data_IF_650170979043
#
_entry.id   IF_650170979043
#
_cell.length_a   1.000
_cell.length_b   1.000
_cell.length_c   1.000
_cell.angle_alpha   90.00
_cell.angle_beta   90.00
_cell.angle_gamma   90.00
#
_symmetry.space_group_name_H-M   'P 1'
#
loop_
_entity.id
_entity.type
_entity.pdbx_description
1 polymer ?
#
# COMPACT_ATOMS: atom_id res chain seq x y z
N UNK A 1 7.35 0.24 16.48
CA UNK A 1 8.51 1.14 16.42
C UNK A 1 8.42 2.21 14.96
N UNK A 2 8.01 3.61 15.23
CA UNK A 2 7.86 4.86 14.06
C UNK A 2 9.08 5.59 14.01
N UNK A 3 9.79 5.67 12.87
CA UNK A 3 10.68 6.57 12.61
C UNK A 3 10.80 6.89 10.97
N UNK A 4 11.67 8.01 10.31
CA UNK A 4 11.34 8.34 9.17
C UNK A 4 12.44 9.52 9.21
N UNK A 5 12.00 10.49 8.10
CA UNK A 5 12.40 11.58 6.89
C UNK A 5 11.53 12.82 7.01
N UNK A 6 11.56 13.43 8.50
CA UNK A 6 10.85 14.47 8.99
C UNK A 6 10.94 15.80 8.09
N UNK A 7 11.93 15.65 7.54
CA UNK A 7 12.10 16.41 6.52
C UNK A 7 11.29 16.42 4.98
N UNK A 8 10.86 15.34 4.36
CA UNK A 8 9.61 15.17 3.14
C UNK A 8 8.45 14.51 3.63
N UNK A 9 8.04 14.31 4.84
CA UNK A 9 6.93 13.98 5.41
C UNK A 9 6.72 12.68 5.69
N UNK A 10 8.03 11.59 5.39
CA UNK A 10 8.22 10.08 5.14
C UNK A 10 8.21 9.00 6.10
N UNK A 11 7.23 8.41 6.55
CA UNK A 11 7.06 7.38 8.09
C UNK A 11 7.23 6.17 8.16
N UNK A 12 8.20 5.61 8.73
CA UNK A 12 8.53 4.35 8.50
C UNK A 12 7.57 3.42 9.88
N UNK A 13 6.55 3.02 9.49
CA UNK A 13 5.91 2.39 11.04
C UNK A 13 5.39 1.13 11.10
N UNK A 14 6.83 0.33 11.93
CA UNK A 14 6.86 -1.22 11.98
C UNK A 14 6.50 -1.69 13.20
N UNK A 15 4.93 -2.52 13.23
CA UNK A 15 4.85 -2.97 13.96
C UNK A 15 5.37 -4.04 14.34
N UNK A 16 5.78 -4.47 15.59
CA UNK A 16 6.41 -5.70 16.36
C UNK A 16 5.44 -6.67 17.35
N UNK A 17 5.88 -7.53 17.59
CA UNK A 17 4.94 -8.23 18.69
C UNK A 17 5.06 -8.17 20.17
N UNK A 18 4.52 -7.69 21.35
CA UNK A 18 4.53 -6.82 21.94
C UNK A 18 5.90 -8.03 22.76
N UNK A 19 5.43 -9.36 22.76
CA UNK A 19 5.87 -10.46 23.83
C UNK A 19 6.43 -11.26 22.40
N UNK A 20 7.45 -12.11 22.81
CA UNK A 20 7.83 -13.10 21.94
C UNK A 20 6.95 -14.57 22.05
N UNK A 21 5.77 -14.43 21.29
CA UNK A 21 5.11 -15.37 21.51
C UNK A 21 4.85 -16.21 20.00
N UNK A 22 3.88 -16.83 20.14
CA UNK A 22 3.60 -16.91 18.08
C UNK A 22 3.39 -15.82 17.17
N UNK A 23 4.66 -15.97 16.12
CA UNK A 23 4.30 -15.08 15.26
C UNK A 23 3.28 -15.10 14.45
N UNK A 24 2.71 -16.68 14.40
CA UNK A 24 1.64 -16.45 13.36
C UNK A 24 0.37 -16.00 13.91
N UNK A 25 0.15 -15.67 15.56
CA UNK A 25 -0.72 -15.16 15.74
C UNK A 25 -0.86 -13.91 15.18
N UNK A 26 0.69 -12.70 15.31
CA UNK A 26 0.61 -11.59 15.03
C UNK A 26 0.39 -11.51 13.52
N UNK A 27 1.02 -12.22 12.99
CA UNK A 27 1.04 -12.03 11.68
C UNK A 27 -0.56 -12.21 11.38
N UNK A 28 -1.71 -13.03 11.21
CA UNK A 28 -2.80 -13.27 10.61
C UNK A 28 -3.44 -11.60 11.05
N UNK A 29 -3.03 -10.64 11.99
CA UNK A 29 -3.88 -9.46 12.50
C UNK A 29 -3.08 -8.46 11.31
N UNK A 30 -1.85 -9.04 10.64
CA UNK A 30 -0.91 -7.69 10.03
C UNK A 30 -1.34 -6.86 8.73
N UNK A 31 -2.98 -7.01 8.38
CA UNK A 31 -3.83 -6.65 7.11
C UNK A 31 -4.94 -5.74 7.40
N UNK A 32 -5.23 -6.24 9.21
CA UNK A 32 -6.21 -5.53 9.77
C UNK A 32 -5.26 -4.38 10.62
N UNK A 33 -4.10 -4.35 10.87
CA UNK A 33 -3.09 -3.44 11.34
C UNK A 33 -2.56 -2.66 10.80
N UNK A 34 -2.12 -2.88 9.01
CA UNK A 34 -1.88 -2.19 8.13
C UNK A 34 -3.33 -0.68 7.76
N UNK A 35 -4.58 -1.55 7.82
CA UNK A 35 -5.61 -0.59 7.96
C UNK A 35 -5.91 0.36 8.40
N UNK A 36 -5.47 0.10 9.92
CA UNK A 36 -5.77 1.11 10.59
C UNK A 36 -4.33 2.21 10.77
N UNK A 37 -3.53 1.99 10.00
CA UNK A 37 -2.57 2.85 9.67
C UNK A 37 -2.83 3.41 8.73
N UNK A 38 -3.02 3.16 7.17
CA UNK A 38 -3.21 3.23 6.26
C UNK A 38 -4.19 4.58 6.34
N UNK A 39 -5.74 4.27 6.72
CA UNK A 39 -6.52 4.66 7.40
C UNK A 39 -6.32 6.27 7.95
N UNK A 40 -5.41 6.42 8.93
CA UNK A 40 -4.81 7.22 9.83
C UNK A 40 -4.36 8.01 8.65
N UNK A 41 -3.06 7.47 7.77
CA UNK A 41 -2.64 8.31 6.68
C UNK A 41 -3.30 9.11 5.76
N UNK A 42 -4.61 8.43 5.18
CA UNK A 42 -5.73 9.04 4.19
C UNK A 42 -6.55 9.57 5.29
N UNK A 43 -6.70 9.84 6.65
CA UNK A 43 -7.22 11.44 7.40
C UNK A 43 -6.15 12.43 7.40
N UNK A 44 -5.54 12.35 7.22
CA UNK A 44 -4.28 13.39 6.88
C UNK A 44 -4.14 13.83 5.35
N UNK A 45 -4.65 13.12 4.88
CA UNK A 45 -4.80 14.20 2.96
C UNK A 45 -3.09 13.10 2.67
N UNK A 46 -2.32 12.14 3.43
CA UNK A 46 -1.14 11.66 3.42
C UNK A 46 -0.75 10.12 2.19
N UNK A 47 0.13 9.54 2.04
CA UNK A 47 -0.40 8.57 1.04
C UNK A 47 0.25 7.19 2.10
N UNK A 48 -0.16 5.94 1.68
CA UNK A 48 0.29 4.91 2.05
C UNK A 48 1.31 4.53 1.64
N UNK A 49 1.85 4.72 0.53
CA UNK A 49 2.56 4.48 0.30
C UNK A 49 3.97 5.68 -0.28
N UNK A 50 4.96 6.22 0.51
CA UNK A 50 6.00 7.21 -0.08
C UNK A 50 7.01 6.75 -0.73
N UNK A 51 7.83 5.76 -0.70
CA UNK A 51 8.63 5.48 -1.54
C UNK A 51 8.21 3.65 -2.16
N UNK A 52 7.93 3.18 -1.54
CA UNK A 52 8.73 1.50 -1.70
C UNK A 52 7.88 1.14 -2.84
N UNK A 53 6.49 1.97 -2.93
CA UNK A 53 5.73 1.75 -4.08
C UNK A 53 5.31 0.67 -4.29
N UNK A 54 4.08 -0.25 -4.80
CA UNK A 54 2.68 -0.37 -4.52
C UNK A 54 3.39 -2.20 -4.93
N UNK A 55 3.68 -2.59 -5.60
CA UNK A 55 4.33 -4.11 -6.28
C UNK A 55 3.10 -4.95 -6.09
N UNK A 56 2.66 -6.03 -5.62
CA UNK A 56 1.99 -6.90 -5.24
C UNK A 56 1.07 -6.77 -3.78
N UNK A 57 1.81 -5.91 -2.67
CA UNK A 57 1.13 -5.98 -1.56
C UNK A 57 0.33 -5.31 -1.35
N UNK A 58 0.43 -4.06 -1.96
CA UNK A 58 -0.69 -3.14 -2.12
C UNK A 58 -1.67 -2.60 -3.16
N UNK A 59 -1.50 -3.53 -4.02
CA UNK A 59 -2.37 -3.92 -5.52
C UNK A 59 -3.46 -3.66 -4.98
N UNK A 60 -4.40 -4.35 -4.18
CA UNK A 60 -5.62 -4.45 -3.94
C UNK A 60 -6.26 -3.41 -3.28
N UNK A 61 -5.53 -3.06 -2.22
CA UNK A 61 -5.94 -2.22 -0.86
C UNK A 61 -6.02 -0.81 -1.51
N UNK A 62 -4.93 -0.36 -2.74
CA UNK A 62 -4.90 0.81 -2.99
C UNK A 62 -6.19 1.16 -4.02
N UNK A 63 -7.09 0.79 -4.33
CA UNK A 63 -8.74 0.40 -4.44
C UNK A 63 -9.33 1.55 -3.63
N UNK A 64 -9.08 1.43 -2.09
CA UNK A 64 -10.06 2.27 -0.98
C UNK A 64 -9.28 3.64 -0.80
N UNK A 65 -7.87 3.74 -1.35
CA UNK A 65 -7.10 5.29 -0.73
C UNK A 65 -6.49 6.03 -2.72
N UNK A 66 -7.26 5.74 -3.49
CA UNK A 66 -7.05 6.21 -4.86
C UNK A 66 -8.80 6.54 -5.39
N UNK A 67 -8.93 8.12 -6.00
CA UNK A 67 -10.05 8.07 -6.49
C UNK A 67 -10.37 7.11 -7.88
N UNK A 68 -11.53 6.89 -8.00
CA UNK A 68 -11.79 6.07 -9.25
C UNK A 68 -11.12 6.78 -10.49
N UNK A 69 -11.29 7.65 -10.59
CA UNK A 69 -10.39 8.65 -11.48
C UNK A 69 -8.86 8.32 -11.78
N UNK A 70 -8.10 8.19 -10.86
CA UNK A 70 -6.92 7.61 -10.99
C UNK A 70 -6.64 6.74 -11.01
N UNK A 71 -7.20 5.78 -10.79
CA UNK A 71 -7.16 4.13 -10.92
C UNK A 71 -7.38 3.72 -12.56
N UNK A 72 -8.72 4.31 -13.13
CA UNK A 72 -8.99 4.52 -14.39
C UNK A 72 -8.18 5.15 -15.52
N UNK A 73 -7.09 6.53 -14.89
CA UNK A 73 -5.97 6.83 -16.01
C UNK A 73 -5.46 5.65 -15.91
N UNK A 74 -4.82 5.42 -14.87
CA UNK A 74 -3.37 4.44 -14.46
C UNK A 74 -3.96 3.48 -15.35
N UNK A 75 -4.79 2.53 -15.55
CA UNK A 75 -5.20 1.42 -16.50
C UNK A 75 -5.25 2.22 -17.58
N UNK A 76 -5.65 3.19 -18.47
CA UNK A 76 -5.70 3.61 -19.42
C UNK A 76 -4.13 3.73 -20.08
N UNK A 77 -3.00 3.98 -19.11
CA UNK A 77 -1.95 3.84 -19.74
C UNK A 77 -1.36 2.75 -19.85
N UNK A 78 -1.78 2.34 -19.00
CA UNK A 78 -1.36 0.58 -18.65
C UNK A 78 -1.53 -0.37 -20.36
N UNK A 79 -3.31 0.11 -20.71
CA UNK A 79 -3.58 -0.54 -21.87
C UNK A 79 -2.94 -0.51 -22.83
N UNK A 80 -2.65 1.27 -23.15
CA UNK A 80 -2.17 1.84 -24.04
C UNK A 80 -0.63 1.22 -24.24
N UNK A 81 -0.11 1.16 -23.22
CA UNK A 81 1.30 0.33 -23.44
C UNK A 81 1.57 -0.55 -23.71
N UNK A 82 0.59 -1.92 -22.62
CA UNK A 82 0.70 -3.22 -22.66
C UNK A 82 -0.24 -3.85 -23.16
N UNK A 83 -1.09 -3.80 -24.36
CA UNK A 83 -2.41 -4.14 -24.36
C UNK A 83 -2.45 -5.90 -24.07
N UNK A 84 -1.38 -6.42 -24.68
CA UNK A 84 -1.15 -7.99 -24.18
C UNK A 84 -1.04 -8.27 -22.88
N UNK A 85 -0.80 -7.33 -21.62
CA UNK A 85 -0.73 -7.39 -20.22
C UNK A 85 0.89 -8.34 -20.15
N UNK A 86 1.57 -8.25 -20.78
CA UNK A 86 2.93 -8.63 -20.59
C UNK A 86 4.22 -8.38 -19.71
N UNK A 87 3.86 -6.75 -19.76
CA UNK A 87 4.87 -6.38 -18.67
C UNK A 87 4.34 -6.34 -17.29
N UNK A 88 4.96 -7.18 -16.48
CA UNK A 88 5.06 -7.52 -15.02
C UNK A 88 3.26 -7.71 -14.26
N UNK A 89 2.26 -8.92 -14.91
CA UNK A 89 1.12 -9.07 -14.86
C UNK A 89 1.10 -9.24 -13.73
N UNK A 90 -0.73 -8.26 -12.65
CA UNK A 90 -0.95 -8.61 -11.46
C UNK A 90 0.02 -7.86 -10.48
N UNK A 91 0.63 -6.69 -10.92
CA UNK A 91 1.18 -5.75 -9.44
C UNK A 91 0.63 -3.79 -10.13
N UNK A 92 1.19 -3.50 -9.09
CA UNK A 92 0.69 -1.99 -9.58
C UNK A 92 -0.98 -1.69 -9.50
N UNK A 93 -1.91 -2.06 -10.22
CA UNK A 93 -2.98 -1.51 -10.74
C UNK A 93 -4.12 -3.25 -10.53
N UNK A 94 -5.28 -2.76 -9.42
CA UNK A 94 -6.41 -4.28 -9.13
C UNK A 94 -6.74 -4.46 -9.96
N UNK A 95 -6.60 -5.66 -10.72
CA UNK A 95 -8.41 -6.22 -11.95
C UNK A 95 -8.76 -5.47 -12.32
#
# INVERSE_FOLDING_TARGET
MAYGHVGDGNLHDNLSEPEPRDDGAFRARAAALSRVVHDSAAAFDGSISAEHGRGRSQRDVIADYKSPLELELMRGVKQLLDPAGLMNPGKVLPG
#
